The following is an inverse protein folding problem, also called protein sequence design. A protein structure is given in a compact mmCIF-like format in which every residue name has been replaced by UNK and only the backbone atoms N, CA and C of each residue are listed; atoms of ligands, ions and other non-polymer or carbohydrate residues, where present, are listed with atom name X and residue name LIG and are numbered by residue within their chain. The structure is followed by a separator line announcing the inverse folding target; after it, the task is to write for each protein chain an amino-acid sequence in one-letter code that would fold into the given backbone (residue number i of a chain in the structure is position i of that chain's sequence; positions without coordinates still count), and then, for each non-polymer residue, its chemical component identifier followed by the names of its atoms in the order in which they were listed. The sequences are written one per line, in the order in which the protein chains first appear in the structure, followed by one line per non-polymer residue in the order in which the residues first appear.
data_IF_156639381285
#
_entry.id   IF_156639381285
#
_cell.length_a   1.000
_cell.length_b   1.000
_cell.length_c   1.000
_cell.angle_alpha   90.00
_cell.angle_beta   90.00
_cell.angle_gamma   90.00
#
_symmetry.space_group_name_H-M   'P 1'
#
loop_
_entity.id
_entity.type
_entity.pdbx_description
1 polymer ?
#
# COMPACT_ATOMS: atom_id res chain seq x y z
N UNK A 1 -12.07 2.63 42.87
CA UNK A 1 -11.47 2.86 41.45
C UNK A 1 -12.46 3.21 40.65
N UNK A 2 -12.02 4.36 40.13
CA UNK A 2 -13.08 5.45 39.15
C UNK A 2 -13.35 5.19 38.15
N UNK A 3 -14.13 4.76 37.20
CA UNK A 3 -13.87 4.63 35.83
C UNK A 3 -14.14 5.92 35.23
N UNK A 4 -13.10 6.16 34.32
CA UNK A 4 -12.92 7.17 33.44
C UNK A 4 -13.89 7.37 32.09
N UNK A 5 -15.24 8.00 32.24
CA UNK A 5 -15.57 8.79 30.94
C UNK A 5 -15.37 9.56 29.61
N UNK A 6 -14.75 9.00 28.82
CA UNK A 6 -14.40 9.85 28.13
C UNK A 6 -15.44 10.61 27.18
N UNK A 7 -15.10 12.28 27.24
CA UNK A 7 -16.27 13.01 26.88
C UNK A 7 -15.70 13.58 24.97
N UNK A 8 -16.61 13.20 24.29
CA UNK A 8 -16.54 13.40 23.27
C UNK A 8 -16.61 15.35 22.78
N UNK A 9 -16.16 16.45 22.68
CA UNK A 9 -16.32 17.39 22.62
C UNK A 9 -16.91 17.66 21.39
N UNK A 10 -18.11 18.00 20.87
CA UNK A 10 -18.76 18.41 19.36
C UNK A 10 -18.35 20.22 19.36
N UNK A 11 -17.32 20.65 18.28
CA UNK A 11 -17.26 22.13 18.33
C UNK A 11 -17.63 22.45 16.77
N UNK A 12 -18.97 22.53 16.44
CA UNK A 12 -19.63 23.20 15.31
C UNK A 12 -18.93 24.44 15.18
N UNK A 13 -18.22 24.82 13.98
CA UNK A 13 -17.88 26.53 13.37
C UNK A 13 -18.92 26.27 12.40
N UNK A 14 -19.72 26.94 12.21
CA UNK A 14 -20.44 27.82 11.36
C UNK A 14 -19.65 29.00 11.30
N UNK A 15 -18.91 29.35 10.03
CA UNK A 15 -18.59 30.68 9.46
C UNK A 15 -18.24 30.73 8.00
N UNK A 16 -19.70 31.28 7.44
CA UNK A 16 -19.79 31.53 6.37
C UNK A 16 -18.49 32.51 5.80
N UNK A 17 -17.83 32.12 4.99
CA UNK A 17 -16.55 33.50 4.37
C UNK A 17 -16.96 32.96 2.61
N UNK A 18 -17.69 33.99 1.96
CA UNK A 18 -17.68 34.08 0.61
C UNK A 18 -16.21 34.69 0.28
N UNK A 19 -15.30 33.81 -0.48
CA UNK A 19 -14.30 34.12 -1.20
C UNK A 19 -15.19 34.00 -2.74
N UNK A 20 -15.25 34.81 -3.43
CA UNK A 20 -15.71 34.64 -4.83
C UNK A 20 -14.00 34.48 -5.72
N UNK A 21 -14.31 33.46 -6.04
CA UNK A 21 -13.32 32.74 -7.06
C UNK A 21 -13.92 32.13 -8.65
N UNK A 22 -14.05 32.83 -9.10
CA UNK A 22 -14.82 32.38 -10.73
C UNK A 22 -13.67 32.04 -11.32
N UNK A 23 -13.57 30.64 -10.99
CA UNK A 23 -12.44 29.46 -11.66
C UNK A 23 -13.66 29.27 -13.22
N UNK A 24 -13.29 30.26 -14.12
CA UNK A 24 -13.68 29.71 -15.54
C UNK A 24 -13.40 28.04 -15.75
N UNK A 25 -14.15 27.51 -15.03
CA UNK A 25 -14.13 26.11 -15.20
C UNK A 25 -14.67 25.97 -17.10
N UNK A 26 -13.11 25.98 -17.71
CA UNK A 26 -13.21 25.95 -18.49
C UNK A 26 -12.95 24.46 -19.19
N UNK A 27 -13.71 23.98 -20.21
CA UNK A 27 -13.75 22.75 -20.21
C UNK A 27 -12.77 22.02 -20.84
N UNK A 28 -12.42 20.72 -20.10
CA UNK A 28 -11.18 20.30 -19.97
C UNK A 28 -11.11 19.70 -21.40
N UNK A 29 -9.60 20.00 -22.02
CA UNK A 29 -9.99 19.57 -23.89
C UNK A 29 -9.05 18.20 -23.78
N UNK A 30 -10.45 17.15 -23.56
CA UNK A 30 -9.65 15.58 -23.85
C UNK A 30 -8.76 15.35 -24.93
N UNK A 31 -8.89 15.80 -26.07
CA UNK A 31 -7.80 15.84 -27.01
C UNK A 31 -6.60 15.95 -26.69
N UNK A 32 -6.83 17.07 -25.71
CA UNK A 32 -4.87 17.43 -25.64
C UNK A 32 -4.38 16.45 -24.56
N UNK A 33 -5.14 15.92 -23.61
CA UNK A 33 -5.14 15.15 -22.91
C UNK A 33 -4.39 13.61 -23.28
N UNK A 34 -5.31 13.69 -24.17
CA UNK A 34 -4.75 11.75 -25.03
C UNK A 34 -3.54 12.12 -26.05
N UNK A 35 -3.22 13.57 -26.57
CA UNK A 35 -2.59 13.20 -27.52
C UNK A 35 -1.02 13.67 -26.37
N UNK A 36 -0.02 12.90 -26.85
CA UNK A 36 1.25 12.61 -26.41
C UNK A 36 2.50 13.80 -26.65
N UNK A 37 3.06 14.43 -25.97
CA UNK A 37 3.67 15.40 -25.89
C UNK A 37 4.48 14.95 -26.87
N UNK A 38 4.94 15.93 -28.33
CA UNK A 38 5.61 15.46 -29.52
C UNK A 38 7.25 16.34 -28.91
N UNK A 39 7.49 16.51 -27.65
CA UNK A 39 8.96 17.18 -27.34
C UNK A 39 9.12 16.02 -26.37
N UNK A 40 8.54 14.91 -25.94
CA UNK A 40 8.70 14.06 -24.90
C UNK A 40 9.37 13.09 -25.81
N UNK A 41 11.25 12.70 -25.82
CA UNK A 41 11.68 11.93 -27.00
C UNK A 41 11.09 10.22 -26.12
N UNK A 42 11.35 9.36 -27.00
CA UNK A 42 11.28 8.11 -26.61
C UNK A 42 11.09 7.31 -25.45
N UNK A 43 10.27 7.56 -24.33
CA UNK A 43 10.42 6.38 -23.11
C UNK A 43 10.72 5.41 -23.42
N UNK A 44 11.38 4.78 -24.16
CA UNK A 44 11.06 3.04 -24.21
C UNK A 44 11.81 3.11 -22.77
N UNK A 45 11.14 2.07 -22.04
CA UNK A 45 11.73 1.60 -20.82
C UNK A 45 13.04 0.68 -21.29
N UNK A 46 14.22 1.22 -20.78
CA UNK A 46 15.61 0.48 -21.38
C UNK A 46 15.24 -1.02 -20.84
N UNK A 47 15.87 -2.07 -21.44
CA UNK A 47 15.21 -3.43 -20.89
C UNK A 47 16.23 -4.01 -19.75
N UNK A 48 17.38 -3.18 -19.48
CA UNK A 48 18.70 -3.41 -18.34
C UNK A 48 18.07 -2.44 -17.30
N UNK A 49 17.20 -2.04 -16.79
CA UNK A 49 16.49 -0.98 -15.90
C UNK A 49 15.95 -2.17 -14.64
N UNK A 50 16.92 -2.44 -13.65
CA UNK A 50 16.39 -3.04 -12.16
C UNK A 50 15.06 -2.41 -11.30
N UNK A 51 14.46 -2.95 -11.78
CA UNK A 51 13.20 -2.55 -11.51
C UNK A 51 12.65 -1.69 -10.50
N UNK A 52 13.87 -1.95 -9.82
CA UNK A 52 13.42 -1.24 -8.52
C UNK A 52 14.17 0.35 -8.22
N UNK A 53 14.97 0.75 -9.82
CA UNK A 53 14.82 2.08 -9.61
C UNK A 53 13.40 2.55 -10.47
N UNK A 54 12.13 2.94 -9.88
CA UNK A 54 11.34 4.11 -9.76
C UNK A 54 11.48 5.17 -9.06
N UNK A 55 11.98 4.78 -7.60
CA UNK A 55 12.48 5.81 -6.62
C UNK A 55 13.54 5.50 -6.39
N UNK A 56 13.81 7.18 -6.45
CA UNK A 56 15.17 7.83 -5.82
C UNK A 56 15.53 7.46 -4.97
N UNK A 57 14.77 6.87 -3.89
CA UNK A 57 15.46 6.78 -2.54
C UNK A 57 16.12 4.86 -2.55
N UNK A 58 16.15 4.64 -3.35
CA UNK A 58 16.79 3.65 -2.93
C UNK A 58 18.12 3.20 -3.67
N UNK A 59 19.35 3.63 -2.91
CA UNK A 59 20.62 2.92 -3.58
C UNK A 59 20.96 1.44 -4.06
N UNK A 60 21.41 1.22 -4.99
CA UNK A 60 21.79 -0.08 -4.71
C UNK A 60 22.84 -1.11 -4.35
N UNK A 61 23.42 -0.13 -3.69
CA UNK A 61 24.60 -0.55 -3.19
C UNK A 61 24.59 -0.66 -1.73
N UNK A 62 23.12 0.17 -1.24
CA UNK A 62 22.71 -0.20 0.10
C UNK A 62 21.66 -0.84 0.55
N UNK A 63 20.46 -1.04 -0.38
CA UNK A 63 19.12 -1.75 -0.07
C UNK A 63 19.45 -2.66 -1.11
N UNK A 64 18.69 -3.90 -0.36
CA UNK A 64 18.05 -5.17 -1.05
C UNK A 64 17.19 -4.85 -2.14
N UNK A 65 17.93 -5.52 -3.52
CA UNK A 65 16.52 -5.67 -4.79
C UNK A 65 14.99 -6.58 -3.97
N UNK A 66 14.29 -6.57 -4.73
CA UNK A 66 13.31 -7.77 -4.79
C UNK A 66 13.62 -9.05 -4.70
N UNK A 67 15.09 -9.44 -5.49
CA UNK A 67 15.21 -10.42 -6.18
C UNK A 67 16.08 -11.29 -4.46
N UNK A 68 16.78 -10.25 -3.74
CA UNK A 68 17.59 -10.66 -2.38
C UNK A 68 16.46 -10.39 -1.56
N UNK A 69 15.48 -9.76 -1.61
CA UNK A 69 14.41 -9.30 -0.15
C UNK A 69 13.61 -11.14 -0.34
N UNK A 70 13.03 -11.50 -1.28
CA UNK A 70 12.45 -13.09 -1.63
C UNK A 70 13.20 -13.85 -1.65
N UNK A 71 14.72 -13.80 -1.74
CA UNK A 71 15.86 -14.86 -1.24
C UNK A 71 15.96 -14.90 0.14
N UNK A 72 15.92 -13.99 0.62
CA UNK A 72 16.07 -13.61 2.33
C UNK A 72 14.85 -14.28 2.64
N UNK A 73 13.06 -13.66 2.49
CA UNK A 73 12.23 -14.56 3.27
C UNK A 73 12.24 -15.73 3.17
N UNK A 74 12.85 -16.44 1.47
CA UNK A 74 12.58 -17.74 1.37
C UNK A 74 13.19 -18.33 2.72
N UNK A 75 14.88 -18.17 2.74
CA UNK A 75 15.60 -18.39 3.69
C UNK A 75 14.89 -18.38 5.24
N UNK A 76 14.59 -17.42 5.83
CA UNK A 76 13.68 -17.06 6.94
C UNK A 76 12.62 -18.42 7.19
N UNK A 77 11.92 -18.15 6.08
CA UNK A 77 10.54 -19.23 6.15
C UNK A 77 11.24 -20.79 6.62
N UNK A 78 12.35 -21.01 5.82
CA UNK A 78 13.02 -22.95 5.95
C UNK A 78 13.15 -22.47 7.42
N UNK A 79 14.20 -21.77 7.97
CA UNK A 79 14.11 -21.41 9.04
C UNK A 79 13.47 -21.67 10.05
N UNK A 80 12.30 -20.88 9.78
CA UNK A 80 11.11 -21.09 11.08
C UNK A 80 10.42 -22.55 10.78
N UNK A 81 10.80 -23.09 9.75
CA UNK A 81 10.20 -24.56 9.23
C UNK A 81 10.99 -25.42 10.28
N UNK A 82 12.52 -25.22 10.38
CA UNK A 82 13.43 -26.30 10.93
C UNK A 82 13.02 -26.57 12.41
N UNK A 83 13.34 -28.29 12.56
CA UNK A 83 12.95 -28.61 13.46
C UNK A 83 13.80 -28.12 14.89
N UNK A 84 14.93 -27.74 14.77
CA UNK A 84 15.85 -27.02 15.64
C UNK A 84 15.75 -26.05 16.29
N UNK A 85 14.37 -25.17 15.35
CA UNK A 85 13.72 -24.06 15.82
C UNK A 85 12.12 -24.06 16.15
N UNK A 86 11.74 -25.25 16.93
CA UNK A 86 10.25 -24.97 17.14
C UNK A 86 10.22 -24.78 18.61
N UNK A 87 10.85 -24.31 18.90
CA UNK A 87 10.56 -23.87 20.57
C UNK A 87 10.65 -22.70 20.61
N UNK A 88 11.29 -21.95 19.10
CA UNK A 88 11.10 -20.46 19.30
C UNK A 88 10.26 -19.33 19.40
N UNK A 89 10.38 -18.51 20.21
CA UNK A 89 9.62 -17.45 19.54
C UNK A 89 8.66 -17.25 18.49
N UNK A 90 9.81 -17.10 17.62
CA UNK A 90 9.63 -17.15 16.12
C UNK A 90 8.82 -17.96 15.43
N UNK A 91 9.27 -19.09 15.62
CA UNK A 91 8.34 -20.21 14.54
C UNK A 91 6.69 -20.14 15.47
N UNK A 92 6.87 -20.11 16.65
CA UNK A 92 5.06 -20.13 17.19
C UNK A 92 4.74 -18.67 16.54
N UNK A 93 5.21 -17.93 16.30
CA UNK A 93 4.63 -16.31 15.95
C UNK A 93 4.10 -16.45 13.97
N UNK A 94 5.14 -17.70 13.70
CA UNK A 94 4.51 -17.94 12.17
C UNK A 94 3.51 -18.31 12.26
N UNK A 95 3.80 -19.89 12.74
CA UNK A 95 2.29 -20.54 12.65
C UNK A 95 1.07 -19.81 13.74
N UNK A 96 0.81 -19.02 13.98
CA UNK A 96 0.00 -18.42 14.71
C UNK A 96 -0.37 -17.66 13.86
N UNK A 97 0.43 -16.53 12.82
CA UNK A 97 -0.09 -15.86 11.49
C UNK A 97 -0.81 -16.44 10.72
N UNK A 98 0.05 -18.04 10.54
CA UNK A 98 0.22 -18.92 9.13
C UNK A 98 -1.62 -19.38 9.80
N UNK A 99 -1.97 -19.32 10.57
CA UNK A 99 -3.23 -20.04 11.07
C UNK A 99 -4.20 -18.97 11.14
N UNK A 100 -4.06 -18.02 11.27
CA UNK A 100 -4.78 -17.09 10.77
C UNK A 100 -5.24 -15.93 9.85
N UNK A 101 -4.33 -16.83 8.60
CA UNK A 101 -4.45 -15.71 7.67
C UNK A 101 -5.51 -15.88 7.10
N UNK A 102 -6.39 -17.21 6.94
CA UNK A 102 -7.47 -17.36 6.09
C UNK A 102 -8.53 -16.44 6.89
N UNK A 103 -8.50 -15.91 7.95
CA UNK A 103 -9.37 -15.14 8.12
C UNK A 103 -10.03 -13.47 7.40
N UNK A 104 -8.35 -13.10 6.77
CA UNK A 104 -8.93 -12.06 5.94
C UNK A 104 -8.79 -12.05 4.45
N UNK A 105 -8.90 -13.36 3.79
CA UNK A 105 -8.98 -13.71 2.62
C UNK A 105 -10.78 -13.87 2.69
N UNK A 106 -11.37 -12.54 2.05
CA UNK A 106 -12.73 -12.27 1.60
C UNK A 106 -12.81 -12.91 0.70
N UNK A 107 -13.23 -14.17 0.26
CA UNK A 107 -14.14 -14.52 -0.49
C UNK A 107 -15.41 -15.37 -0.10
N UNK A 108 -16.21 -14.25 0.01
CA UNK A 108 -17.49 -14.48 0.27
C UNK A 108 -18.17 -13.71 -1.30
N UNK A 109 -17.81 -14.16 -2.23
CA UNK A 109 -19.02 -13.58 -3.81
C UNK A 109 -20.61 -13.97 -3.02
N UNK A 110 -20.62 -12.83 -2.59
CA UNK A 110 -22.27 -12.71 -2.09
C UNK A 110 -22.82 -12.63 -3.37
N UNK A 111 -23.60 -13.56 -4.06
CA UNK A 111 -24.62 -13.69 -5.08
C UNK A 111 -26.14 -13.30 -4.58
N UNK A 112 -26.16 -11.98 -4.07
CA UNK A 112 -27.48 -11.15 -3.91
C UNK A 112 -27.16 -9.61 -3.50
N UNK A 113 -26.97 -8.77 -4.51
CA UNK A 113 -26.88 -7.55 -3.65
C UNK A 113 -27.57 -6.84 -3.24
N UNK A 114 -27.83 -7.30 -2.28
CA UNK A 114 -28.66 -6.34 -0.75
C UNK A 114 -27.44 -6.10 0.28
N UNK A 115 -27.44 -4.85 -0.18
CA UNK A 115 -26.84 -3.84 1.64
C UNK A 115 -27.93 -3.56 2.32
N UNK A 116 -27.98 -3.76 3.71
CA UNK A 116 -28.29 -3.58 5.04
C UNK A 116 -27.54 -2.84 5.72
#
# INVERSE_FOLDING_TARGET
MMKSEIRRTNTNKDDNQSNDGLFHHKAIDLEKLFTPASDSGEVTPSRNRKMFASSSFYKPSLHPTVEDQVDLARRISQSLSDISNRQSKGQSMYVNRKKRSVKWVHEEFHPSGEWQ
#
